data_IF_766945367082
#
_entry.id   IF_766945367082
#
_cell.length_a   1.000
_cell.length_b   1.000
_cell.length_c   1.000
_cell.angle_alpha   90.00
_cell.angle_beta   90.00
_cell.angle_gamma   90.00
#
_symmetry.space_group_name_H-M   'P 1'
#
loop_
_entity.id
_entity.type
_entity.pdbx_description
1 polymer ?
#
# COMPACT_ATOMS: atom_id res chain seq x y z
N UNK A 1 -7.69 16.87 25.83
CA UNK A 1 -8.00 15.94 24.70
C UNK A 1 -8.78 14.35 25.48
N UNK A 2 -8.73 14.07 26.81
CA UNK A 2 -9.01 12.80 27.32
C UNK A 2 -10.71 12.20 27.23
N UNK A 3 -11.06 13.88 27.39
CA UNK A 3 -12.66 13.92 27.12
C UNK A 3 -13.02 13.72 25.85
N UNK A 4 -12.28 14.15 24.76
CA UNK A 4 -13.06 13.75 23.49
C UNK A 4 -12.61 12.44 23.40
N UNK A 5 -11.63 11.68 23.40
CA UNK A 5 -11.13 10.16 23.50
C UNK A 5 -12.55 9.30 23.88
N UNK A 6 -12.39 9.56 25.36
CA UNK A 6 -13.87 9.03 26.14
C UNK A 6 -15.07 9.09 25.42
N UNK A 7 -15.35 9.84 24.95
CA UNK A 7 -16.62 9.90 23.95
C UNK A 7 -16.79 8.98 23.01
N UNK A 8 -15.74 8.98 22.06
CA UNK A 8 -15.09 8.35 21.24
C UNK A 8 -15.23 6.70 20.89
N UNK A 9 -14.89 6.49 22.56
CA UNK A 9 -14.65 4.95 22.79
C UNK A 9 -16.72 4.32 23.42
N UNK A 10 -16.91 5.43 24.01
CA UNK A 10 -18.54 5.05 24.17
C UNK A 10 -19.27 5.15 22.77
N UNK A 11 -19.35 6.27 22.13
CA UNK A 11 -20.45 5.99 20.86
C UNK A 11 -19.80 4.56 19.77
N UNK A 12 -18.31 4.25 19.96
CA UNK A 12 -17.43 3.17 19.21
C UNK A 12 -18.52 1.65 19.80
N UNK A 13 -18.48 1.69 21.19
CA UNK A 13 -19.61 0.88 21.47
C UNK A 13 -21.27 0.71 21.18
N UNK A 14 -21.45 1.77 21.12
CA UNK A 14 -23.30 1.98 21.25
C UNK A 14 -23.49 1.30 19.69
N UNK A 15 -22.39 2.17 18.80
CA UNK A 15 -23.22 1.26 17.26
C UNK A 15 -22.64 -0.05 17.27
N UNK A 16 -21.51 -0.44 17.49
CA UNK A 16 -21.31 -2.02 17.45
C UNK A 16 -22.25 -3.05 17.99
N UNK A 17 -23.02 -2.24 19.29
CA UNK A 17 -23.79 -3.19 20.15
C UNK A 17 -25.50 -2.71 18.83
N UNK A 18 -25.85 -1.70 18.23
CA UNK A 18 -26.09 -1.39 17.47
C UNK A 18 -26.75 -2.24 16.31
N UNK A 19 -25.13 -2.46 15.68
CA UNK A 19 -24.94 -2.98 14.56
C UNK A 19 -25.38 -4.74 14.61
N UNK A 20 -24.91 -5.19 16.38
CA UNK A 20 -25.30 -6.42 16.65
C UNK A 20 -27.01 -7.10 16.59
N UNK A 21 -27.50 -5.68 16.92
CA UNK A 21 -29.38 -5.96 16.83
C UNK A 21 -29.54 -5.85 15.57
N UNK A 22 -28.88 -5.13 14.52
CA UNK A 22 -29.67 -4.89 13.23
C UNK A 22 -28.08 -4.55 12.47
N UNK A 23 -27.32 -5.69 11.69
CA UNK A 23 -26.10 -5.90 10.99
C UNK A 23 -26.40 -4.53 9.90
N UNK A 24 -27.65 -4.47 9.67
CA UNK A 24 -28.11 -3.87 7.97
C UNK A 24 -28.16 -2.63 8.22
N UNK A 25 -28.13 -2.10 9.61
CA UNK A 25 -28.22 0.17 10.04
C UNK A 25 -27.41 0.23 8.98
N UNK A 26 -27.53 0.86 7.62
CA UNK A 26 -26.36 1.87 7.22
C UNK A 26 -26.46 3.44 7.76
N UNK A 27 -27.27 3.91 8.80
CA UNK A 27 -27.14 5.10 9.78
C UNK A 27 -25.94 4.23 11.17
N UNK A 28 -26.08 3.21 11.11
CA UNK A 28 -25.25 3.31 12.27
C UNK A 28 -23.79 2.45 11.70
N UNK A 29 -23.83 1.59 10.90
CA UNK A 29 -22.41 1.48 10.05
C UNK A 29 -21.74 2.72 9.32
N UNK A 30 -22.64 4.02 8.57
CA UNK A 30 -22.21 5.35 8.31
C UNK A 30 -21.65 6.06 9.51
N UNK A 31 -21.97 5.81 10.42
CA UNK A 31 -21.53 6.99 11.67
C UNK A 31 -20.50 6.14 12.55
N UNK A 32 -20.42 4.90 12.09
CA UNK A 32 -19.09 4.14 12.86
C UNK A 32 -18.21 4.37 11.93
N UNK A 33 -18.45 3.38 10.88
CA UNK A 33 -17.36 4.88 9.54
C UNK A 33 -16.57 5.80 10.17
N UNK A 34 -17.41 6.96 10.43
CA UNK A 34 -16.83 8.17 10.70
C UNK A 34 -16.11 8.47 12.36
N UNK A 35 -16.81 7.23 13.21
CA UNK A 35 -16.09 7.17 14.03
C UNK A 35 -14.73 6.71 14.17
N UNK A 36 -14.55 5.51 13.22
CA UNK A 36 -12.98 5.03 12.72
C UNK A 36 -12.32 5.43 12.49
N UNK A 37 -12.61 6.25 11.28
CA UNK A 37 -11.72 7.68 10.12
C UNK A 37 -11.27 8.76 11.14
N UNK A 38 -11.88 9.27 12.60
CA UNK A 38 -11.54 9.93 13.14
C UNK A 38 -10.16 9.89 14.36
N UNK A 39 -10.58 8.44 14.43
CA UNK A 39 -9.45 7.62 15.43
C UNK A 39 -8.29 7.25 14.22
N UNK A 40 -7.93 7.96 12.90
CA UNK A 40 -7.42 7.30 12.23
C UNK A 40 -6.91 5.64 11.31
N UNK A 41 -8.11 5.16 12.13
CA UNK A 41 -8.46 3.36 11.51
C UNK A 41 -9.63 3.69 10.30
N UNK A 42 -8.31 4.11 9.32
CA UNK A 42 -8.97 4.16 7.70
C UNK A 42 -8.86 2.73 7.28
N UNK A 43 -8.93 1.54 7.74
CA UNK A 43 -8.99 0.19 7.06
C UNK A 43 -10.53 -0.10 6.99
N UNK A 44 -10.90 -0.30 8.86
CA UNK A 44 -11.68 -0.04 9.02
C UNK A 44 -12.81 0.87 8.74
N UNK A 45 -12.76 2.14 8.55
CA UNK A 45 -13.62 3.42 8.43
C UNK A 45 -14.15 3.24 6.65
N UNK A 46 -13.14 2.05 5.96
CA UNK A 46 -13.53 2.18 4.17
C UNK A 46 -14.41 1.09 4.53
N UNK A 47 -14.30 -0.06 4.97
CA UNK A 47 -15.00 -1.55 5.44
C UNK A 47 -16.98 -1.19 5.26
N UNK A 48 -16.59 -0.30 6.64
CA UNK A 48 -17.98 0.20 7.23
C UNK A 48 -18.60 0.90 6.17
N UNK A 49 -17.86 2.01 5.56
CA UNK A 49 -18.76 2.76 4.46
C UNK A 49 -19.38 2.23 3.39
N UNK A 50 -18.09 1.31 2.97
CA UNK A 50 -18.52 0.53 1.50
C UNK A 50 -19.72 -0.69 1.80
N UNK A 51 -19.62 -1.10 2.71
CA UNK A 51 -20.83 -1.85 3.78
C UNK A 51 -22.06 -1.26 3.39
N UNK A 52 -22.33 0.39 4.13
CA UNK A 52 -23.32 1.21 3.99
C UNK A 52 -24.12 1.60 2.48
N UNK A 53 -22.97 1.81 2.22
CA UNK A 53 -23.65 2.20 0.35
C UNK A 53 -24.24 1.06 -0.35
N UNK A 54 -23.83 0.03 -0.17
CA UNK A 54 -23.92 -1.00 -0.66
C UNK A 54 -25.42 -1.94 -0.35
N UNK A 55 -25.25 -1.63 1.02
CA UNK A 55 -26.35 -1.85 1.58
C UNK A 55 -27.90 -1.02 1.24
N UNK A 56 -27.43 0.45 0.96
CA UNK A 56 -28.59 1.77 0.72
C UNK A 56 -27.86 2.38 -0.25
N UNK A 57 -27.63 1.60 -1.97
CA UNK A 57 -27.31 3.13 -2.94
C UNK A 57 -27.62 4.36 -2.93
N UNK A 58 -28.74 4.80 -2.23
CA UNK A 58 -29.34 6.27 -1.82
C UNK A 58 -28.72 6.86 -1.08
N UNK A 59 -27.95 6.34 -0.32
CA UNK A 59 -27.77 6.94 1.18
C UNK A 59 -26.23 7.82 0.52
N UNK A 60 -26.67 9.26 -0.17
CA UNK A 60 -25.69 10.38 -0.29
C UNK A 60 -24.50 10.43 0.60
N UNK A 61 -24.90 10.62 1.95
CA UNK A 61 -24.57 11.40 2.82
C UNK A 61 -23.09 9.71 3.43
N UNK A 62 -23.27 8.32 3.09
CA UNK A 62 -22.36 7.53 3.11
C UNK A 62 -21.76 7.41 1.99
N UNK A 63 -21.90 7.87 0.45
CA UNK A 63 -21.43 8.48 -0.64
C UNK A 63 -20.11 9.29 -0.50
N UNK A 64 -21.14 10.76 0.14
CA UNK A 64 -20.10 11.75 0.83
C UNK A 64 -18.80 11.53 1.59
N UNK A 65 -19.44 10.57 2.49
CA UNK A 65 -18.08 10.10 3.57
C UNK A 65 -17.11 9.05 3.21
N UNK A 66 -17.38 8.24 2.22
CA UNK A 66 -16.50 7.02 1.55
C UNK A 66 -15.67 7.90 0.57
N UNK A 67 -16.63 9.02 -0.39
CA UNK A 67 -15.74 10.04 -1.09
C UNK A 67 -14.45 10.83 -0.49
N UNK A 68 -14.83 11.68 0.60
CA UNK A 68 -13.83 12.16 1.40
C UNK A 68 -12.66 11.61 1.82
N UNK A 69 -12.92 10.00 2.80
CA UNK A 69 -12.33 9.14 2.74
C UNK A 69 -10.82 9.27 2.07
N UNK A 70 -11.75 8.32 0.89
CA UNK A 70 -11.02 7.93 0.00
C UNK A 70 -9.83 8.89 -0.70
N UNK A 71 -9.92 9.99 -0.78
CA UNK A 71 -9.31 11.29 -0.82
C UNK A 71 -8.17 11.65 0.13
N UNK A 72 -8.70 11.38 1.47
CA UNK A 72 -7.42 11.64 2.20
C UNK A 72 -6.84 10.41 3.23
N UNK A 73 -7.24 8.83 2.85
CA UNK A 73 -6.44 8.16 2.89
C UNK A 73 -5.21 8.19 2.41
N UNK A 74 -4.05 8.35 2.89
CA UNK A 74 -2.65 8.81 2.17
C UNK A 74 -2.39 7.91 1.68
N UNK A 75 -1.65 8.35 0.16
CA UNK A 75 -1.53 7.06 -0.81
C UNK A 75 -0.02 6.69 -0.10
N UNK A 76 0.18 6.60 0.92
CA UNK A 76 1.52 5.83 1.82
C UNK A 76 0.44 4.57 2.27
N UNK A 77 -0.30 4.66 3.54
CA UNK A 77 -1.28 3.70 3.47
C UNK A 77 -1.81 2.54 2.92
N UNK A 78 -2.20 3.38 1.78
CA UNK A 78 -2.39 2.10 -0.05
C UNK A 78 -1.34 1.53 -0.10
N UNK A 79 -0.08 2.48 -0.32
CA UNK A 79 1.13 2.18 -0.72
C UNK A 79 1.64 0.48 0.28
N UNK A 80 1.61 1.00 1.57
CA UNK A 80 2.16 -0.09 2.41
C UNK A 80 0.81 -1.38 2.16
N UNK A 81 0.03 -1.50 1.78
CA UNK A 81 -0.93 -2.55 1.75
C UNK A 81 -0.62 -3.16 0.55
N UNK A 82 -0.09 -2.17 -0.67
CA UNK A 82 0.18 -2.96 -2.01
C UNK A 82 1.49 -3.37 -1.82
N UNK A 83 2.57 -2.86 -1.24
CA UNK A 83 4.02 -3.41 -0.47
C UNK A 83 3.69 -5.02 -0.08
N UNK A 84 2.81 -5.06 1.11
CA UNK A 84 2.81 -6.20 1.97
C UNK A 84 1.81 -7.30 0.91
N UNK A 85 1.40 -7.28 -0.45
CA UNK A 85 0.69 -7.93 -0.98
C UNK A 85 1.86 -8.47 -1.78
N UNK A 86 2.68 -7.35 -2.44
CA UNK A 86 3.78 -7.96 -3.29
C UNK A 86 4.69 -8.50 -2.77
N UNK A 87 5.29 -8.40 -1.40
CA UNK A 87 5.73 -9.35 -0.58
C UNK A 87 5.04 -11.18 -0.43
N UNK A 88 3.89 -10.81 -0.16
CA UNK A 88 3.32 -12.50 -0.04
C UNK A 88 3.56 -12.87 -1.36
N UNK A 89 3.18 -12.11 -2.73
CA UNK A 89 3.56 -12.59 -3.81
C UNK A 89 4.74 -13.10 -3.89
N UNK A 90 6.12 -12.27 -3.46
CA UNK A 90 7.22 -12.62 -3.95
C UNK A 90 7.97 -13.67 -2.69
N UNK A 91 6.88 -14.03 -1.63
CA UNK A 91 6.94 -15.22 -0.61
C UNK A 91 6.84 -16.58 -1.14
N UNK A 92 5.31 -16.35 -2.18
CA UNK A 92 4.29 -17.75 -2.73
C UNK A 92 5.66 -17.91 -4.25
N UNK A 93 6.19 -17.00 -4.72
CA UNK A 93 6.88 -17.25 -6.44
C UNK A 93 7.99 -16.61 -5.98
N UNK A 94 9.06 -17.36 -5.57
CA UNK A 94 10.57 -16.45 -5.19
C UNK A 94 11.60 -16.09 -6.88
N UNK A 95 10.68 -16.25 -7.59
CA UNK A 95 11.18 -16.50 -9.05
C UNK A 95 10.51 -15.46 -9.71
N UNK A 96 9.45 -15.07 -9.17
CA UNK A 96 8.61 -14.15 -9.66
C UNK A 96 9.44 -12.60 -10.03
N UNK A 97 9.98 -12.55 -11.15
CA UNK A 97 10.60 -11.24 -11.95
C UNK A 97 10.00 -10.00 -11.65
N UNK A 98 8.33 -10.12 -12.13
CA UNK A 98 7.64 -8.92 -12.16
C UNK A 98 6.92 -8.38 -11.06
N UNK A 99 7.24 -9.37 -9.78
CA UNK A 99 6.62 -9.19 -8.28
C UNK A 99 7.90 -8.31 -7.83
N UNK A 100 9.13 -9.20 -7.71
CA UNK A 100 10.66 -8.40 -7.54
C UNK A 100 10.52 -6.71 -8.21
N UNK A 101 10.23 -6.83 -9.38
CA UNK A 101 10.17 -5.00 -10.17
C UNK A 101 9.15 -4.42 -9.56
N UNK A 102 8.14 -4.84 -9.52
CA UNK A 102 6.82 -4.18 -9.00
C UNK A 102 7.31 -3.62 -7.57
N UNK A 103 7.80 -3.92 -6.38
CA UNK A 103 8.10 -3.89 -5.08
C UNK A 103 9.66 -3.21 -5.10
N UNK A 104 10.38 -3.39 -6.07
CA UNK A 104 11.51 -2.46 -6.02
C UNK A 104 10.93 -1.36 -6.74
N UNK A 105 10.23 -1.15 -7.62
CA UNK A 105 10.07 0.11 -8.37
C UNK A 105 9.24 0.94 -7.19
N UNK A 106 8.27 0.51 -6.36
CA UNK A 106 7.26 1.07 -5.20
C UNK A 106 8.09 1.51 -3.87
N UNK A 107 8.90 0.54 -3.71
CA UNK A 107 10.11 1.06 -2.28
C UNK A 107 10.77 2.14 -2.46
N UNK A 108 11.25 2.20 -4.05
CA UNK A 108 12.57 3.21 -4.21
C UNK A 108 11.38 4.51 -4.73
N UNK A 109 10.44 4.89 -5.39
CA UNK A 109 10.19 6.06 -5.74
C UNK A 109 8.83 6.59 -5.16
N UNK A 110 7.92 5.55 -4.24
CA UNK A 110 6.58 6.02 -3.38
C UNK A 110 7.40 5.93 -2.09
N UNK A 111 8.18 5.42 -1.39
CA UNK A 111 8.28 5.14 0.11
C UNK A 111 10.21 5.68 0.46
N UNK A 112 11.01 6.19 -0.86
CA UNK A 112 12.13 6.11 -0.22
C UNK A 112 13.19 5.01 0.16
N UNK A 113 12.69 3.64 0.32
CA UNK A 113 13.50 2.69 1.03
C UNK A 113 14.24 1.85 -0.09
N UNK A 114 15.24 2.96 -0.37
CA UNK A 114 16.04 2.45 -1.85
C UNK A 114 17.34 1.21 -1.33
N UNK A 115 17.69 0.82 -0.20
CA UNK A 115 18.00 -0.53 -0.20
C UNK A 115 17.92 -1.65 -0.12
N UNK A 116 15.92 -1.41 0.56
CA UNK A 116 15.13 -2.58 0.04
C UNK A 116 14.92 -2.81 -1.69
N UNK A 117 14.96 -1.78 -1.92
CA UNK A 117 14.68 -1.44 -3.72
C UNK A 117 15.78 -1.98 -4.48
N UNK A 118 17.10 -2.14 -3.57
CA UNK A 118 18.04 -2.57 -4.26
C UNK A 118 18.21 -4.13 -4.27
N UNK A 119 17.79 -5.12 -3.17
CA UNK A 119 17.79 -5.70 -2.65
C UNK A 119 16.28 -6.79 -4.25
N UNK A 120 15.65 -6.08 -4.10
CA UNK A 120 14.40 -6.50 -4.94
C UNK A 120 15.17 -6.31 -6.96
N UNK A 121 15.08 -5.11 -7.07
CA UNK A 121 16.09 -5.35 -8.24
C UNK A 121 17.21 -6.41 -8.51
N UNK A 122 17.84 -6.59 -7.70
CA UNK A 122 19.29 -7.54 -7.72
C UNK A 122 18.72 -8.67 -7.87
N UNK A 123 17.43 -9.40 -7.25
CA UNK A 123 16.61 -10.52 -7.30
C UNK A 123 15.76 -10.86 -8.76
N UNK A 124 15.45 -9.87 -9.19
CA UNK A 124 14.79 -9.70 -10.24
C UNK A 124 15.95 -9.55 -11.46
N UNK A 125 17.01 -9.41 -11.56
CA UNK A 125 18.18 -9.52 -12.12
C UNK A 125 18.80 -10.31 -12.16
N UNK A 126 18.54 -11.67 -11.33
CA UNK A 126 18.99 -12.86 -11.06
C UNK A 126 18.16 -13.69 -12.08
N UNK A 127 16.95 -13.42 -13.22
CA UNK A 127 16.46 -14.56 -13.39
C UNK A 127 17.17 -14.17 -15.26
N UNK A 128 17.14 -15.43 -15.67
CA UNK A 128 17.80 -16.45 -17.06
C UNK A 128 17.96 -14.72 -18.31
N UNK A 129 17.16 -13.95 -18.56
CA UNK A 129 17.59 -12.66 -19.75
C UNK A 129 17.52 -11.42 -18.89
N UNK A 130 18.88 -10.68 -19.50
CA UNK A 130 18.65 -9.17 -19.15
C UNK A 130 17.74 -8.73 -19.82
N UNK A 131 17.17 -7.66 -19.39
CA UNK A 131 16.23 -6.68 -19.16
C UNK A 131 16.43 -5.32 -19.22
N UNK A 132 17.00 -4.60 -20.06
CA UNK A 132 17.13 -3.27 -20.37
C UNK A 132 16.00 -2.43 -19.64
N UNK A 133 15.42 -2.58 -19.26
CA UNK A 133 14.15 -1.65 -18.48
C UNK A 133 14.43 -1.72 -17.17
N UNK A 134 14.76 -2.90 -16.76
CA UNK A 134 15.32 -3.14 -15.23
C UNK A 134 16.36 -2.48 -15.34
N UNK A 135 17.63 -2.79 -16.00
CA UNK A 135 18.65 -2.62 -15.81
C UNK A 135 18.57 -0.68 -15.58
N UNK A 136 17.47 0.21 -16.76
CA UNK A 136 17.52 1.14 -16.04
C UNK A 136 17.22 1.77 -14.94
N UNK A 137 16.07 1.34 -14.17
CA UNK A 137 15.63 1.77 -13.72
C UNK A 137 16.76 1.86 -11.92
N UNK A 138 17.14 0.32 -12.21
CA UNK A 138 18.67 0.03 -11.12
C UNK A 138 19.92 1.21 -11.28
N UNK A 139 20.03 1.55 -12.64
CA UNK A 139 21.02 2.79 -12.69
C UNK A 139 20.10 4.00 -12.29
N UNK A 140 18.97 4.53 -12.60
CA UNK A 140 18.44 5.65 -11.66
C UNK A 140 18.49 5.37 -10.28
N UNK A 141 18.01 4.34 -9.40
CA UNK A 141 18.24 4.19 -8.52
C UNK A 141 19.10 3.90 -7.63
N UNK A 142 20.82 3.84 -8.63
CA UNK A 142 21.89 3.80 -7.81
C UNK A 142 22.87 5.52 -8.11
N UNK A 143 21.90 6.27 -9.32
CA UNK A 143 22.12 7.82 -9.34
C UNK A 143 21.38 8.77 -8.22
N UNK A 144 20.07 7.93 -7.87
CA UNK A 144 19.23 9.24 -7.30
C UNK A 144 19.98 8.78 -5.90
N UNK A 145 20.65 8.19 -5.00
CA UNK A 145 21.27 7.60 -3.81
C UNK A 145 22.50 8.06 -4.19
N UNK A 146 23.21 8.32 -3.27
CA UNK A 146 24.73 8.35 -2.61
C UNK A 146 25.90 7.23 -2.70
N UNK A 147 24.97 5.80 -2.95
CA UNK A 147 25.99 5.05 -2.71
C UNK A 147 26.55 4.94 -3.51
N UNK A 148 27.84 5.43 -4.19
CA UNK A 148 28.80 5.66 -5.46
C UNK A 148 29.34 4.28 -5.13
N UNK A 149 29.56 3.75 -4.39
CA UNK A 149 30.17 2.17 -3.79
C UNK A 149 29.23 0.72 -5.05
N UNK A 150 28.10 0.98 -5.65
CA UNK A 150 27.41 -0.18 -6.11
C UNK A 150 27.15 0.57 -7.77
N UNK A 151 27.62 1.80 -8.38
CA UNK A 151 27.52 1.92 -9.59
C UNK A 151 28.60 1.06 -10.61
N UNK A 152 29.18 1.01 -10.05
CA UNK A 152 30.73 -0.22 -10.34
C UNK A 152 29.90 -1.47 -11.07
N UNK A 153 29.10 -2.00 -10.12
CA UNK A 153 28.93 -3.35 -9.95
C UNK A 153 27.78 -3.48 -10.77
N UNK A 154 26.42 -2.52 -11.20
CA UNK A 154 26.16 -2.43 -12.09
C UNK A 154 26.45 -2.27 -13.41
N UNK A 155 27.63 -1.29 -13.39
CA UNK A 155 28.45 -1.47 -14.86
C UNK A 155 28.94 -2.47 -15.16
N UNK A 156 29.88 -3.34 -14.23
CA UNK A 156 29.87 -4.70 -14.57
C UNK A 156 29.21 -5.42 -14.73
N UNK A 157 27.80 -5.51 -14.42
CA UNK A 157 26.81 -6.51 -14.48
C UNK A 157 26.22 -6.44 -16.61
N UNK A 158 26.04 -4.98 -16.96
CA UNK A 158 26.06 -4.78 -17.77
C UNK A 158 27.02 -5.21 -18.64
N UNK A 159 28.40 -5.12 -18.64
CA UNK A 159 29.27 -5.55 -19.15
C UNK A 159 29.40 -7.37 -19.79
N UNK A 160 29.37 -7.55 -18.79
CA UNK A 160 29.01 -8.98 -18.68
C UNK A 160 27.88 -9.71 -19.02
N UNK A 161 26.70 -8.92 -19.63
CA UNK A 161 25.62 -9.35 -19.60
C UNK A 161 25.67 -9.01 -21.98
N UNK A 162 26.22 -8.20 -22.13
CA UNK A 162 27.09 -7.60 -23.31
C UNK A 162 27.95 -8.54 -24.21
N UNK A 163 28.69 -9.27 -23.02
CA UNK A 163 29.75 -10.42 -23.51
C UNK A 163 28.83 -11.81 -23.35
N UNK A 164 27.98 -11.74 -23.60
CA UNK A 164 27.16 -12.95 -23.42
C UNK A 164 26.37 -13.11 -25.01
N UNK A 165 25.99 -12.02 -24.87
CA UNK A 165 25.33 -12.15 -27.10
C UNK A 165 26.27 -12.01 -28.00
#
# INVERSE_FOLDING_TARGET
>A
MEWSLKKTDEADRLLREALRLDPKDTHALRVLGQVRWSLNDYDEAERLLREAVRLDPDDSAAWRVLGTLLERVPPEETMQKVVACLQNIVRLEPHLKSAHESLAFLLHCKLGRHQEALAHYRAALDSTAPDPNLLANLAGLLLSTEVFLNVMEALEYLRDAERRL
#
